data_IF_723546775159
#
_entry.id   IF_723546775159
#
_cell.length_a   1.000
_cell.length_b   1.000
_cell.length_c   1.000
_cell.angle_alpha   90.00
_cell.angle_beta   90.00
_cell.angle_gamma   90.00
#
_symmetry.space_group_name_H-M   'P 1'
#
loop_
_entity.id
_entity.type
_entity.pdbx_description
1 polymer ?
#
# COMPACT_ATOMS: atom_id res chain seq x y z
N UNK A 1 -3.27 20.65 0.00
CA UNK A 1 -4.37 19.66 0.84
C UNK A 1 -3.11 18.65 0.00
N UNK A 2 -2.38 18.51 -0.73
CA UNK A 2 -1.77 16.97 -1.70
C UNK A 2 -0.71 16.44 -0.86
N UNK A 3 0.00 17.08 0.56
CA UNK A 3 0.29 16.75 1.72
C UNK A 3 -0.37 16.05 3.01
N UNK A 4 -1.92 16.38 2.88
CA UNK A 4 -2.84 15.73 3.76
C UNK A 4 -3.00 14.55 3.30
N UNK A 5 -3.67 14.43 1.70
CA UNK A 5 -3.71 13.27 1.55
C UNK A 5 -2.88 11.84 1.22
N UNK A 6 -1.74 12.59 1.29
CA UNK A 6 -0.19 11.67 1.40
C UNK A 6 -0.11 11.00 2.54
N UNK A 7 -0.11 11.79 3.65
CA UNK A 7 -0.22 11.37 4.99
C UNK A 7 -1.37 9.92 5.44
N UNK A 8 -2.60 10.65 4.90
CA UNK A 8 -3.93 8.93 4.56
C UNK A 8 -3.32 7.86 4.08
N UNK A 9 -2.61 7.89 2.90
CA UNK A 9 -1.89 6.75 1.65
C UNK A 9 -1.05 6.25 2.61
N UNK A 10 -0.29 6.66 3.76
CA UNK A 10 0.40 6.30 3.86
C UNK A 10 0.29 5.24 5.57
N UNK A 11 -0.84 5.92 5.81
CA UNK A 11 -1.61 5.26 7.20
C UNK A 11 -2.30 3.94 6.40
N UNK A 12 -2.95 3.92 5.62
CA UNK A 12 -3.18 2.76 5.40
C UNK A 12 -2.70 1.94 4.27
N UNK A 13 -1.33 2.01 3.89
CA UNK A 13 -0.19 1.39 3.57
C UNK A 13 0.25 0.51 4.72
N UNK A 14 0.34 1.24 6.12
CA UNK A 14 0.86 0.20 7.22
C UNK A 14 0.25 -0.52 7.35
N UNK A 15 -1.32 -0.52 7.31
CA UNK A 15 -2.26 -1.54 7.51
C UNK A 15 -2.12 -2.54 7.16
N UNK A 16 -2.01 -2.27 5.51
CA UNK A 16 -1.64 -2.95 4.32
C UNK A 16 -0.66 -4.13 4.41
N UNK A 17 0.50 -3.41 4.91
CA UNK A 17 1.74 -3.96 5.13
C UNK A 17 1.84 -5.03 6.72
N UNK A 18 1.44 -4.82 7.66
CA UNK A 18 1.09 -5.21 8.43
C UNK A 18 0.12 -6.53 8.23
N UNK A 19 -0.80 -6.84 7.08
CA UNK A 19 -1.90 -7.63 6.76
C UNK A 19 -1.00 -8.43 5.96
N UNK A 20 -0.14 -8.06 5.29
CA UNK A 20 1.26 -8.58 4.28
C UNK A 20 1.79 -9.56 4.56
N UNK A 21 2.47 -8.74 5.83
CA UNK A 21 3.41 -9.54 6.63
C UNK A 21 3.00 -10.79 7.37
N UNK A 22 1.37 -10.67 7.98
CA UNK A 22 0.80 -11.99 8.77
C UNK A 22 0.48 -13.11 7.61
N UNK A 23 0.37 -12.52 6.42
CA UNK A 23 -0.17 -13.49 4.81
C UNK A 23 1.51 -14.14 4.68
N UNK A 24 2.31 -13.78 4.53
CA UNK A 24 3.58 -13.99 4.12
C UNK A 24 4.17 -15.20 6.14
N UNK A 25 3.77 -14.91 7.24
CA UNK A 25 3.89 -15.40 7.70
C UNK A 25 2.80 -16.96 8.06
N UNK A 26 2.03 -16.93 7.82
CA UNK A 26 0.77 -17.60 7.59
C UNK A 26 0.85 -18.96 6.10
N UNK A 27 1.96 -18.56 5.49
CA UNK A 27 2.44 -18.90 4.38
C UNK A 27 1.44 -19.33 2.94
N UNK A 28 0.48 -18.05 2.90
CA UNK A 28 -0.22 -17.79 1.84
C UNK A 28 0.38 -16.51 1.18
N UNK A 29 1.73 -16.89 0.65
CA UNK A 29 2.82 -15.94 -0.17
C UNK A 29 2.00 -14.94 -1.47
N UNK A 30 1.22 -15.99 -2.41
CA UNK A 30 0.12 -15.07 -3.09
C UNK A 30 -0.69 -14.02 -2.99
N UNK A 31 -1.30 -14.21 -1.87
CA UNK A 31 -2.11 -12.95 -0.99
C UNK A 31 -1.28 -11.69 -0.23
N UNK A 32 -0.11 -12.59 0.41
CA UNK A 32 1.26 -11.35 0.33
C UNK A 32 1.69 -10.82 -0.58
N UNK A 33 1.91 -11.16 -1.85
CA UNK A 33 2.28 -10.45 -3.16
C UNK A 33 1.58 -9.81 -3.86
N UNK A 34 0.17 -9.86 -3.58
CA UNK A 34 -1.00 -9.39 -3.65
C UNK A 34 -1.47 -8.08 -3.32
N UNK A 35 -1.17 -7.97 -1.73
CA UNK A 35 -0.80 -7.06 -0.82
C UNK A 35 0.46 -5.97 -1.26
N UNK A 36 0.98 -6.53 -1.35
CA UNK A 36 2.59 -5.63 -1.34
C UNK A 36 1.99 -4.78 -3.35
N UNK A 37 1.62 -5.50 -4.16
CA UNK A 37 1.32 -5.26 -5.45
C UNK A 37 0.23 -4.09 -5.58
N UNK A 38 -1.01 -3.99 -4.39
CA UNK A 38 -1.55 -3.34 -4.46
C UNK A 38 -1.12 -1.54 -3.41
N UNK A 39 -0.41 -2.38 -2.58
CA UNK A 39 0.02 -0.74 -2.05
C UNK A 39 1.19 -0.07 -2.95
N UNK A 40 1.96 -1.06 -3.33
CA UNK A 40 2.55 -0.26 -4.77
C UNK A 40 2.07 0.88 -5.35
N UNK A 41 0.81 -0.13 -5.83
CA UNK A 41 -0.58 0.72 -6.86
C UNK A 41 -0.73 2.20 -6.16
N UNK A 42 -1.43 1.83 -4.48
CA UNK A 42 -2.15 2.61 -3.94
C UNK A 42 -1.22 3.83 -3.97
N UNK A 43 0.11 4.08 -3.89
CA UNK A 43 0.60 4.72 -3.59
C UNK A 43 1.76 5.21 -4.65
N UNK A 44 1.98 4.64 -6.29
CA UNK A 44 1.93 5.39 -7.67
C UNK A 44 1.33 5.94 -8.33
N UNK A 45 0.15 5.72 -8.20
CA UNK A 45 -1.26 6.47 -8.73
C UNK A 45 -1.48 7.71 -8.52
N UNK A 46 -1.42 7.76 -7.17
CA UNK A 46 -1.70 9.28 -6.89
C UNK A 46 -0.46 10.13 -7.07
N UNK A 47 0.85 10.00 -6.46
CA UNK A 47 2.26 10.49 -6.81
C UNK A 47 2.08 10.96 -8.61
N UNK A 48 1.63 9.94 -9.81
CA UNK A 48 1.50 10.15 -10.97
C UNK A 48 0.33 11.30 -11.23
N UNK A 49 -0.56 11.33 -10.57
CA UNK A 49 -1.58 12.06 -10.84
C UNK A 49 -1.55 13.67 -10.65
N UNK A 50 -0.52 13.98 -9.20
CA UNK A 50 -0.40 14.69 -8.69
C UNK A 50 0.84 15.65 -9.24
N UNK A 51 1.43 14.95 -9.74
CA UNK A 51 2.88 15.33 -10.77
C UNK A 51 2.30 15.64 -11.77
N UNK A 52 1.83 15.81 -12.60
CA UNK A 52 0.86 16.03 -13.40
C UNK A 52 -0.40 17.37 -13.51
#
# INVERSE_FOLDING_TARGET
MRYVIAIFILICCGYSLSYAKYCWEDKNKLAAVGMIILVATAVILPVVVMTR
#
